data_IF_521368174056
#
_entry.id   IF_521368174056
#
_cell.length_a   1.000
_cell.length_b   1.000
_cell.length_c   1.000
_cell.angle_alpha   90.00
_cell.angle_beta   90.00
_cell.angle_gamma   90.00
#
_symmetry.space_group_name_H-M   'P 1'
#
loop_
_entity.id
_entity.type
_entity.pdbx_description
1 polymer ?
#
# COMPACT_ATOMS: atom_id res chain seq x y z
N UNK A 1 -18.55 27.53 12.17
CA UNK A 1 -17.63 27.00 10.76
C UNK A 1 -17.12 28.73 10.55
N UNK A 2 -16.02 28.47 9.88
CA UNK A 2 -14.78 29.40 9.70
C UNK A 2 -15.74 30.38 8.39
N UNK A 3 -15.34 31.67 8.95
CA UNK A 3 -16.65 32.11 8.10
C UNK A 3 -15.81 32.11 6.49
N UNK A 4 -16.76 32.21 4.96
CA UNK A 4 -15.78 32.08 3.94
C UNK A 4 -14.87 33.44 3.52
N UNK A 5 -15.11 34.10 4.46
CA UNK A 5 -15.08 35.91 4.00
C UNK A 5 -13.62 35.65 4.61
N UNK A 6 -12.55 35.02 5.74
CA UNK A 6 -11.65 35.21 6.26
C UNK A 6 -10.74 34.60 5.45
N UNK A 7 -9.09 34.94 5.83
CA UNK A 7 -7.91 34.68 4.73
C UNK A 7 -7.57 32.92 4.94
N UNK A 8 -7.20 32.32 3.76
CA UNK A 8 -7.03 31.26 3.51
C UNK A 8 -6.19 30.22 4.59
N UNK A 9 -5.30 31.04 5.31
CA UNK A 9 -4.34 30.75 6.05
C UNK A 9 -4.83 30.71 7.14
N UNK A 10 -5.82 31.38 7.64
CA UNK A 10 -6.27 31.34 8.91
C UNK A 10 -7.39 30.32 9.05
N UNK A 11 -8.29 29.98 7.78
CA UNK A 11 -9.46 28.84 7.75
C UNK A 11 -8.00 27.50 7.94
N UNK A 12 -7.29 27.19 6.85
CA UNK A 12 -6.16 26.42 7.48
C UNK A 12 -5.77 26.23 8.71
N UNK A 13 -5.37 27.11 9.05
CA UNK A 13 -4.80 27.00 10.85
C UNK A 13 -6.16 26.70 11.58
N UNK A 14 -7.48 26.98 11.38
CA UNK A 14 -8.50 26.63 12.14
C UNK A 14 -9.22 25.70 11.67
N UNK A 15 -8.82 24.96 10.64
CA UNK A 15 -9.25 23.40 10.39
C UNK A 15 -7.98 22.79 11.02
N UNK A 16 -6.67 22.79 10.77
CA UNK A 16 -5.93 22.17 11.61
C UNK A 16 -5.92 21.64 12.80
N UNK A 17 -5.99 22.99 13.45
CA UNK A 17 -6.59 22.90 15.22
C UNK A 17 -7.83 21.82 15.39
N UNK A 18 -9.08 22.07 14.51
CA UNK A 18 -10.20 21.24 14.59
C UNK A 18 -10.05 20.06 14.58
N UNK A 19 -9.41 19.60 13.25
CA UNK A 19 -9.19 17.94 13.03
C UNK A 19 -7.97 17.69 14.48
N UNK A 20 -7.10 18.56 14.70
CA UNK A 20 -6.02 17.86 16.11
C UNK A 20 -6.72 17.46 17.24
N UNK A 21 -7.98 18.55 17.51
CA UNK A 21 -8.53 18.80 18.80
C UNK A 21 -9.46 17.38 18.68
N UNK A 22 -10.17 17.20 17.27
CA UNK A 22 -10.88 15.88 17.20
C UNK A 22 -9.88 14.54 17.23
N UNK A 23 -9.18 14.39 16.69
CA UNK A 23 -8.39 12.86 16.98
C UNK A 23 -7.75 13.14 18.05
N UNK A 24 -7.03 14.09 19.06
CA UNK A 24 -6.84 13.35 20.46
C UNK A 24 -8.00 13.07 21.25
N UNK A 25 -9.09 13.57 20.96
CA UNK A 25 -10.70 13.44 22.09
C UNK A 25 -10.83 12.22 21.43
N UNK A 26 -10.53 11.40 20.25
CA UNK A 26 -11.51 10.30 19.58
C UNK A 26 -10.21 9.24 20.07
N UNK A 27 -8.78 9.62 20.15
CA UNK A 27 -7.63 8.24 20.11
C UNK A 27 -8.25 7.35 20.84
N UNK A 28 -8.29 6.32 20.79
CA UNK A 28 -8.25 4.97 21.60
C UNK A 28 -6.81 4.67 22.30
N UNK A 29 -7.04 3.81 23.48
CA UNK A 29 -5.81 3.38 24.20
C UNK A 29 -4.79 2.56 22.99
N UNK A 30 -5.19 2.05 22.48
CA UNK A 30 -4.53 1.01 21.31
C UNK A 30 -4.16 2.04 20.61
N UNK A 31 -4.27 2.99 19.89
CA UNK A 31 -4.00 4.27 18.53
C UNK A 31 -2.81 4.29 19.74
N UNK A 32 -3.26 5.27 21.07
CA UNK A 32 -2.13 5.75 21.41
C UNK A 32 -0.98 4.44 21.94
N UNK A 33 -1.16 3.46 22.32
CA UNK A 33 -0.19 2.70 22.23
C UNK A 33 1.13 2.67 21.07
N UNK A 34 0.30 2.66 19.90
CA UNK A 34 1.15 2.58 18.54
C UNK A 34 1.52 3.98 18.49
N UNK A 35 1.02 5.06 18.96
CA UNK A 35 1.56 6.52 18.74
C UNK A 35 2.68 6.68 19.24
N UNK A 36 3.07 6.28 21.11
CA UNK A 36 4.00 6.04 21.54
C UNK A 36 5.30 5.22 21.23
N UNK A 37 4.78 3.95 20.68
CA UNK A 37 5.98 3.12 20.15
C UNK A 37 6.77 3.67 18.45
N UNK A 38 5.71 4.65 17.74
CA UNK A 38 5.97 4.38 16.78
C UNK A 38 7.29 6.27 16.74
N UNK A 39 6.42 6.97 18.22
CA UNK A 39 7.87 8.16 18.68
C UNK A 39 9.10 7.85 19.15
N UNK A 40 8.83 6.27 19.87
CA UNK A 40 10.19 5.76 20.17
C UNK A 40 10.92 5.81 19.00
N UNK A 41 10.44 5.09 18.07
CA UNK A 41 11.31 4.59 16.85
C UNK A 41 11.71 5.70 16.10
N UNK A 42 11.08 7.33 16.28
CA UNK A 42 11.89 8.14 15.69
C UNK A 42 12.92 8.90 16.35
N UNK A 43 13.07 8.76 17.75
CA UNK A 43 13.79 9.31 18.99
C UNK A 43 15.18 8.37 18.60
N UNK A 44 15.18 7.10 18.37
CA UNK A 44 16.31 6.39 18.24
C UNK A 44 16.70 5.91 16.79
N UNK A 45 17.23 6.67 15.67
CA UNK A 45 17.74 6.36 14.26
C UNK A 45 18.40 4.44 14.10
N UNK A 46 19.41 4.19 14.90
CA UNK A 46 19.49 3.24 14.98
C UNK A 46 17.98 1.85 15.52
N UNK A 47 17.18 1.90 16.00
CA UNK A 47 16.16 1.60 16.50
C UNK A 47 15.40 0.99 15.15
N UNK A 48 14.81 1.98 14.07
CA UNK A 48 14.63 2.12 13.17
C UNK A 48 14.98 0.89 12.04
N UNK A 49 16.51 1.43 11.76
CA UNK A 49 17.28 0.61 10.95
C UNK A 49 17.16 -0.93 11.48
N UNK A 50 16.98 -1.12 12.90
CA UNK A 50 16.87 -2.52 13.02
C UNK A 50 15.84 -3.26 13.00
N UNK A 51 14.52 -2.73 13.21
CA UNK A 51 13.32 -2.96 13.04
C UNK A 51 12.65 -3.29 11.40
N UNK A 52 13.08 -2.48 10.69
CA UNK A 52 13.29 -2.47 8.99
C UNK A 52 13.99 -3.57 8.65
N UNK A 53 15.30 -4.06 9.16
CA UNK A 53 15.75 -5.28 8.64
C UNK A 53 15.38 -6.37 8.93
N UNK A 54 14.63 -6.46 10.66
CA UNK A 54 14.08 -7.96 10.86
C UNK A 54 13.63 -7.90 9.85
N UNK A 55 11.99 -7.00 9.63
CA UNK A 55 10.87 -7.21 9.47
C UNK A 55 11.01 -7.67 7.53
N UNK A 56 12.41 -7.16 7.03
CA UNK A 56 12.64 -7.30 5.65
C UNK A 56 13.72 -8.78 5.40
N UNK A 57 14.34 -8.82 6.45
CA UNK A 57 15.42 -9.93 6.19
C UNK A 57 14.80 -11.40 6.93
N UNK A 58 14.39 -11.19 7.96
CA UNK A 58 13.99 -12.42 9.42
C UNK A 58 13.01 -13.19 8.26
N UNK A 59 12.37 -12.46 7.92
CA UNK A 59 10.36 -13.15 6.65
C UNK A 59 11.10 -13.53 5.39
N UNK A 60 12.45 -13.43 4.44
CA UNK A 60 12.31 -14.16 3.80
C UNK A 60 12.56 -15.16 3.12
N UNK A 61 13.47 -16.00 4.36
CA UNK A 61 13.63 -17.24 4.53
C UNK A 61 12.29 -18.20 4.25
N UNK A 62 12.19 -18.74 3.58
CA UNK A 62 11.18 -20.23 4.02
C UNK A 62 10.90 -21.38 5.13
N UNK A 63 12.30 -21.67 5.48
CA UNK A 63 12.36 -22.04 6.46
C UNK A 63 12.72 -21.58 7.96
N UNK A 64 11.49 -21.89 8.95
CA UNK A 64 11.59 -21.13 9.91
C UNK A 64 13.07 -20.98 10.81
N UNK A 65 14.12 -22.23 10.92
CA UNK A 65 15.15 -22.04 11.70
C UNK A 65 16.45 -21.17 11.01
N UNK A 66 16.07 -20.73 9.78
CA UNK A 66 16.76 -20.30 8.90
C UNK A 66 16.27 -18.31 9.12
N UNK A 67 14.92 -18.10 9.36
CA UNK A 67 14.19 -17.05 9.83
C UNK A 67 14.62 -16.47 10.89
N UNK A 68 14.39 -17.63 11.68
CA UNK A 68 14.75 -17.04 13.15
C UNK A 68 16.73 -17.35 13.47
N UNK A 69 17.56 -17.91 12.58
CA UNK A 69 18.80 -17.41 12.93
C UNK A 69 19.30 -15.91 12.28
N UNK A 70 18.46 -15.52 10.98
CA UNK A 70 18.73 -13.97 10.78
C UNK A 70 18.02 -13.47 11.82
N UNK A 71 16.89 -13.08 12.43
CA UNK A 71 16.53 -12.97 13.70
C UNK A 71 17.67 -12.68 14.95
N UNK A 72 17.92 -13.96 15.15
CA UNK A 72 18.86 -13.86 16.22
C UNK A 72 20.27 -12.97 15.95
N UNK A 73 20.71 -13.25 14.81
CA UNK A 73 21.83 -12.28 14.54
C UNK A 73 21.83 -11.10 13.97
N UNK A 74 20.54 -10.59 14.02
CA UNK A 74 20.40 -9.43 13.71
C UNK A 74 20.33 -8.50 15.18
N UNK A 75 19.49 -9.29 16.11
CA UNK A 75 19.49 -8.74 17.03
C UNK A 75 20.83 -8.88 18.01
N UNK A 76 21.82 -9.93 17.75
CA UNK A 76 23.08 -10.06 18.70
C UNK A 76 23.85 -8.60 17.74
N UNK A 77 23.60 -8.13 16.18
CA UNK A 77 24.89 -7.29 15.83
C UNK A 77 24.20 -5.58 16.01
N UNK A 78 22.92 -5.54 16.25
CA UNK A 78 21.81 -4.39 16.05
C UNK A 78 21.47 -4.08 17.48
N UNK A 79 21.22 -4.87 18.79
CA UNK A 79 20.30 -4.79 19.78
C UNK A 79 18.78 -5.33 19.73
N UNK A 80 18.33 -4.79 20.69
CA UNK A 80 16.85 -5.10 20.98
C UNK A 80 15.90 -3.59 20.49
N UNK A 81 15.32 -2.93 19.65
CA UNK A 81 14.91 -1.73 19.83
C UNK A 81 14.53 -1.18 21.33
N UNK A 82 14.45 -0.27 21.67
CA UNK A 82 14.00 0.39 22.91
C UNK A 82 12.79 1.09 23.02
N UNK A 83 12.07 1.16 21.88
CA UNK A 83 10.93 1.60 21.87
C UNK A 83 9.54 0.37 22.13
N UNK A 84 9.82 -0.65 22.39
CA UNK A 84 9.14 -2.17 22.67
C UNK A 84 8.83 -2.34 23.86
N UNK A 85 7.25 -2.47 24.19
CA UNK A 85 7.13 -2.86 24.99
C UNK A 85 7.97 -3.78 26.11
N UNK A 86 7.72 -3.66 27.16
CA UNK A 86 8.33 -4.77 27.84
C UNK A 86 8.06 -6.33 27.58
N UNK A 87 6.77 -6.25 27.17
CA UNK A 87 6.58 -8.19 26.64
C UNK A 87 7.28 -8.37 25.60
N UNK A 88 7.30 -7.11 24.39
CA UNK A 88 7.95 -7.56 23.39
C UNK A 88 9.42 -7.23 23.93
N UNK A 89 10.33 -6.70 24.58
CA UNK A 89 11.34 -7.23 24.68
C UNK A 89 11.95 -8.35 25.41
N UNK A 90 10.85 -8.79 26.33
CA UNK A 90 11.16 -10.25 27.22
C UNK A 90 11.55 -11.36 25.74
N UNK A 91 10.30 -11.13 24.66
CA UNK A 91 10.25 -11.82 23.80
C UNK A 91 10.97 -12.00 22.76
N UNK A 92 11.84 -11.24 22.63
CA UNK A 92 12.72 -10.51 21.73
C UNK A 92 13.98 -11.14 22.51
N UNK A 93 14.44 -10.90 23.98
CA UNK A 93 15.76 -11.24 24.51
C UNK A 93 15.43 -13.34 24.55
N UNK A 94 13.92 -13.55 24.72
CA UNK A 94 14.05 -14.93 24.69
C UNK A 94 14.04 -15.88 23.66
N UNK A 95 13.87 -15.43 22.51
CA UNK A 95 14.09 -15.30 20.77
C UNK A 95 15.54 -15.05 20.51
N UNK A 96 16.36 -14.12 21.06
CA UNK A 96 17.77 -13.95 21.16
C UNK A 96 18.69 -15.20 21.57
N UNK A 97 18.30 -15.53 22.40
CA UNK A 97 18.92 -16.40 23.75
C UNK A 97 18.52 -17.80 23.37
N UNK A 98 17.25 -18.75 23.11
CA UNK A 98 16.81 -19.88 22.78
C UNK A 98 16.19 -19.91 21.17
N UNK A 99 15.89 -18.96 20.54
CA UNK A 99 15.26 -18.84 19.23
C UNK A 99 15.40 -20.40 18.50
N UNK A 100 16.81 -20.76 18.21
CA UNK A 100 16.73 -21.57 17.08
C UNK A 100 15.82 -23.45 18.13
N UNK A 101 16.03 -23.38 19.40
CA UNK A 101 15.54 -24.46 19.89
C UNK A 101 13.64 -24.07 20.01
N UNK A 102 12.93 -22.89 19.64
CA UNK A 102 11.59 -22.98 19.70
C UNK A 102 11.04 -22.18 18.42
N UNK A 103 12.29 -22.34 17.08
CA UNK A 103 11.97 -21.93 15.93
C UNK A 103 10.61 -21.79 15.01
N UNK A 104 10.34 -23.22 15.23
CA UNK A 104 8.89 -23.43 14.28
C UNK A 104 8.16 -23.81 15.27
N UNK A 105 7.62 -23.10 16.41
CA UNK A 105 6.46 -22.01 16.93
C UNK A 105 6.60 -20.77 16.86
N UNK A 106 7.91 -20.32 17.25
CA UNK A 106 7.99 -18.43 17.61
C UNK A 106 7.84 -17.99 15.79
N UNK A 107 8.79 -19.37 15.02
CA UNK A 107 8.26 -18.31 13.29
C UNK A 107 7.33 -17.98 13.45
N UNK A 108 6.17 -19.40 12.81
CA UNK A 108 4.54 -18.76 12.83
C UNK A 108 4.30 -17.79 13.29
N UNK A 109 4.20 -18.08 14.82
CA UNK A 109 3.79 -16.97 15.56
C UNK A 109 3.79 -15.76 15.32
N UNK A 110 4.96 -15.53 14.92
CA UNK A 110 5.99 -14.13 14.82
C UNK A 110 5.30 -13.41 13.18
N UNK A 111 4.85 -14.54 12.77
CA UNK A 111 4.75 -13.99 11.21
C UNK A 111 2.83 -14.01 11.23
N UNK A 112 2.15 -14.16 12.40
CA UNK A 112 0.61 -14.22 12.81
C UNK A 112 0.48 -12.88 12.98
N UNK A 113 1.58 -12.19 14.34
CA UNK A 113 1.80 -10.88 15.49
C UNK A 113 1.39 -9.78 14.26
N UNK A 114 2.70 -10.07 13.04
CA UNK A 114 2.85 -9.13 11.48
C UNK A 114 1.64 -8.78 11.10
N UNK A 115 1.08 -9.82 10.64
CA UNK A 115 0.03 -10.45 9.80
C UNK A 115 -1.28 -9.27 10.34
N UNK A 116 -1.20 -9.67 11.54
CA UNK A 116 -2.38 -8.93 12.29
C UNK A 116 -2.62 -7.66 12.83
N UNK A 117 -0.84 -7.41 13.11
CA UNK A 117 -0.78 -5.93 13.04
C UNK A 117 -0.83 -4.91 11.78
N UNK A 118 -0.41 -5.48 10.45
CA UNK A 118 -0.50 -4.97 9.38
C UNK A 118 -2.15 -5.24 8.43
N UNK A 119 -2.92 -5.94 9.38
CA UNK A 119 -4.31 -6.30 9.09
C UNK A 119 -5.30 -4.83 8.64
N UNK A 120 -4.86 -4.33 9.49
CA UNK A 120 -5.60 -2.52 9.30
C UNK A 120 -4.91 -1.58 8.01
N UNK A 121 -4.10 -2.02 7.66
CA UNK A 121 -3.31 -1.40 6.00
C UNK A 121 -3.42 -2.18 5.34
N UNK A 122 -3.22 -3.26 5.12
CA UNK A 122 -3.09 -4.16 4.24
C UNK A 122 -4.16 -5.07 4.34
N UNK A 123 -5.49 -5.45 3.37
CA UNK A 123 -6.03 -6.10 3.03
C UNK A 123 -5.80 -7.47 2.66
N UNK A 124 -6.71 -8.42 2.26
CA UNK A 124 -6.23 -9.72 1.79
C UNK A 124 -7.29 -9.74 0.45
N UNK A 125 -6.24 -9.57 -0.45
CA UNK A 125 -7.06 -9.83 -2.03
C UNK A 125 -7.56 -10.95 -2.36
N UNK A 126 -7.39 -11.72 -1.43
CA UNK A 126 -9.22 -12.75 -2.01
C UNK A 126 -10.33 -12.08 -1.77
N UNK A 127 -11.33 -13.18 -2.61
CA UNK A 127 -12.42 -12.13 -2.93
C UNK A 127 -13.30 -11.90 -1.87
N UNK A 128 -13.97 -12.66 -0.92
CA UNK A 128 -14.75 -12.96 0.26
C UNK A 128 -14.35 -11.73 1.09
N UNK A 129 -13.15 -11.40 2.00
CA UNK A 129 -12.61 -10.77 2.44
C UNK A 129 -12.26 -9.37 1.90
N UNK A 130 -11.96 -9.51 0.45
CA UNK A 130 -11.87 -7.95 0.03
C UNK A 130 -13.59 -7.06 0.02
N UNK A 131 -13.97 -8.10 -0.72
CA UNK A 131 -15.45 -7.07 -1.29
C UNK A 131 -16.24 -7.30 0.28
N UNK A 132 -16.11 -7.71 1.11
CA UNK A 132 -16.94 -7.34 2.17
C UNK A 132 -15.90 -6.24 3.13
N UNK A 133 -15.07 -6.03 3.09
CA UNK A 133 -14.08 -4.51 3.57
C UNK A 133 -14.44 -3.44 2.69
N UNK A 134 -14.70 -3.72 1.52
CA UNK A 134 -15.15 -2.55 0.69
C UNK A 134 -16.33 -2.13 0.66
N UNK A 135 -17.65 -3.12 0.66
CA UNK A 135 -19.05 -2.84 1.36
C UNK A 135 -19.27 -2.35 2.62
N UNK A 136 -18.62 -2.73 3.47
CA UNK A 136 -18.34 -2.23 4.78
C UNK A 136 -17.48 -0.56 4.87
N UNK A 137 -16.99 0.10 4.05
CA UNK A 137 -16.19 1.08 3.77
C UNK A 137 -17.23 1.90 3.29
N UNK A 138 -17.91 1.43 1.93
CA UNK A 138 -19.40 2.27 1.17
C UNK A 138 -20.42 2.85 1.99
N UNK A 139 -20.56 1.50 3.26
CA UNK A 139 -21.73 1.84 3.91
C UNK A 139 -21.31 2.69 4.81
N UNK A 140 -19.80 3.28 5.24
CA UNK A 140 -19.29 4.60 6.38
C UNK A 140 -19.09 5.70 5.48
N UNK A 141 -19.48 5.76 4.21
CA UNK A 141 -19.35 6.83 2.76
C UNK A 141 -18.18 6.97 2.79
N UNK A 142 -17.26 6.11 2.73
CA UNK A 142 -15.59 6.29 2.17
C UNK A 142 -16.01 5.74 0.87
N UNK A 143 -14.82 6.58 0.21
CA UNK A 143 -14.69 5.85 -1.32
C UNK A 143 -13.22 5.47 -1.70
N UNK A 144 -12.94 4.25 -1.54
CA UNK A 144 -11.83 3.17 -1.44
C UNK A 144 -11.26 3.58 -3.08
N UNK A 145 -9.45 3.95 -2.58
CA UNK A 145 -8.73 3.53 -4.07
C UNK A 145 -8.11 2.02 -3.56
N UNK A 146 -7.98 0.94 -4.64
CA UNK A 146 -7.75 -0.30 -4.71
C UNK A 146 -6.14 -0.65 -5.37
N UNK A 147 -5.34 -0.84 -4.49
CA UNK A 147 -4.18 -0.82 -5.20
C UNK A 147 -3.32 -2.28 -4.66
N UNK A 148 -3.20 -2.78 -5.86
CA UNK A 148 -2.69 -4.61 -5.99
C UNK A 148 -1.60 -4.58 -5.69
N UNK A 149 -1.16 -4.91 -4.04
CA UNK A 149 -0.03 -4.73 -3.88
C UNK A 149 1.26 -6.28 -4.58
N UNK A 150 2.24 -5.69 -5.03
CA UNK A 150 3.12 -6.61 -5.61
C UNK A 150 4.38 -5.88 -6.15
N UNK A 151 5.28 -6.58 -5.89
CA UNK A 151 7.11 -5.78 -6.50
C UNK A 151 6.78 -5.51 -8.07
N UNK A 152 7.84 -4.99 -8.77
CA UNK A 152 8.05 -4.76 -10.15
C UNK A 152 8.27 -6.26 -10.70
N UNK A 153 7.48 -6.12 -11.62
CA UNK A 153 7.35 -7.69 -12.61
C UNK A 153 8.89 -7.49 -13.41
N UNK A 154 9.34 -8.74 -13.30
CA UNK A 154 10.66 -9.39 -13.61
C UNK A 154 10.65 -9.76 -14.93
N UNK A 155 9.34 -9.93 -15.71
CA UNK A 155 9.04 -10.55 -16.97
C UNK A 155 7.97 -10.23 -17.45
N UNK A 156 7.87 -10.44 -19.12
CA UNK A 156 6.42 -9.98 -19.29
C UNK A 156 5.38 -10.84 -19.49
N UNK A 157 5.41 -12.18 -18.79
CA UNK A 157 4.47 -12.93 -18.15
C UNK A 157 3.92 -12.56 -16.81
N UNK A 158 4.60 -11.94 -15.90
CA UNK A 158 4.25 -11.81 -14.84
C UNK A 158 3.42 -10.39 -15.20
N UNK A 159 4.10 -9.25 -16.05
CA UNK A 159 2.84 -8.40 -16.78
C UNK A 159 1.54 -8.35 -17.07
N UNK A 160 1.64 -9.62 -17.85
CA UNK A 160 0.28 -9.72 -18.35
C UNK A 160 -0.11 -10.39 -17.36
N UNK A 161 0.37 -11.19 -16.63
CA UNK A 161 -0.83 -11.41 -15.45
C UNK A 161 -0.99 -10.36 -14.56
N UNK A 162 -0.32 -9.45 -14.41
CA UNK A 162 -0.65 -8.17 -13.54
C UNK A 162 -1.79 -6.76 -14.10
N UNK A 163 -2.10 -7.68 -15.30
CA UNK A 163 -2.80 -6.94 -16.29
C UNK A 163 -4.18 -7.33 -16.51
N UNK A 164 -4.65 -8.64 -15.97
CA UNK A 164 -5.54 -9.74 -16.30
C UNK A 164 -5.64 -9.01 -14.53
N UNK A 165 -5.39 -9.21 -13.58
CA UNK A 165 -5.20 -9.07 -12.13
C UNK A 165 -5.91 -7.75 -12.20
N UNK A 166 -5.71 -6.86 -12.50
CA UNK A 166 -5.94 -5.40 -12.83
C UNK A 166 -7.45 -5.33 -13.30
N UNK A 167 -7.84 -5.96 -14.51
CA UNK A 167 -9.15 -5.99 -15.23
C UNK A 167 -10.01 -6.83 -14.34
N UNK A 168 -9.64 -7.72 -14.00
CA UNK A 168 -10.53 -8.52 -13.27
C UNK A 168 -10.92 -8.03 -11.64
N UNK A 169 -10.18 -6.77 -11.24
CA UNK A 169 -10.26 -6.17 -9.75
C UNK A 169 -11.39 -5.08 -10.13
N UNK A 170 -10.80 -4.58 -11.58
CA UNK A 170 -12.22 -3.23 -12.61
C UNK A 170 -13.44 -3.84 -12.64
N UNK A 171 -13.55 -5.49 -12.79
CA UNK A 171 -15.09 -6.05 -12.83
C UNK A 171 -15.37 -6.15 -11.80
N UNK A 172 -15.02 -6.04 -10.75
CA UNK A 172 -15.38 -6.06 -8.91
C UNK A 172 -16.77 -4.81 -8.94
N UNK A 173 -18.11 -5.44 -8.48
CA UNK A 173 -18.90 -4.94 -8.22
C UNK A 173 -18.65 -3.64 -6.63
N UNK A 174 -17.89 -3.51 -6.48
CA UNK A 174 -17.37 -3.51 -5.04
C UNK A 174 -16.01 -2.09 -5.27
N UNK A 175 -15.88 -2.14 -6.61
CA UNK A 175 -14.84 -1.65 -6.91
C UNK A 175 -14.93 -0.38 -7.90
N UNK A 176 -14.81 1.23 -7.21
CA UNK A 176 -15.03 2.30 -8.39
C UNK A 176 -13.34 2.35 -8.89
N UNK A 177 -12.58 2.49 -7.85
CA UNK A 177 -10.99 3.08 -8.10
C UNK A 177 -9.89 1.93 -8.10
N UNK A 178 -9.25 1.92 -9.08
CA UNK A 178 -7.92 1.07 -9.12
C UNK A 178 -6.94 2.21 -9.15
N UNK A 179 -5.67 1.80 -8.49
CA UNK A 179 -4.19 2.19 -9.00
C UNK A 179 -3.55 1.27 -9.87
N UNK A 180 -3.38 1.65 -10.47
CA UNK A 180 -1.59 1.03 -11.45
C UNK A 180 -0.56 1.74 -11.61
N UNK A 181 0.91 0.73 -11.80
CA UNK A 181 2.03 1.44 -12.05
C UNK A 181 2.57 0.90 -13.64
N UNK A 182 3.57 1.64 -13.87
CA UNK A 182 4.04 1.50 -15.07
C UNK A 182 4.85 0.42 -14.88
N UNK A 183 5.68 0.10 -13.84
CA UNK A 183 6.32 -1.02 -13.27
C UNK A 183 6.27 -2.24 -13.25
N UNK A 184 4.67 -2.08 -13.16
CA UNK A 184 3.42 -3.49 -12.90
C UNK A 184 3.05 -3.84 -14.45
N UNK A 185 3.19 -3.09 -15.39
CA UNK A 185 2.58 -2.64 -16.41
C UNK A 185 3.17 -3.50 -17.52
N UNK A 186 4.84 -3.16 -17.66
CA UNK A 186 5.75 -3.54 -18.24
C UNK A 186 7.06 -3.94 -17.48
N UNK A 187 7.54 -5.31 -17.94
CA UNK A 187 8.90 -5.28 -17.11
C UNK A 187 10.37 -4.37 -17.53
N UNK A 188 9.86 -4.22 -18.80
CA UNK A 188 11.37 -3.62 -19.30
C UNK A 188 11.27 -1.71 -19.56
N UNK A 189 10.65 -1.27 -18.24
CA UNK A 189 10.23 -0.06 -18.76
C UNK A 189 12.01 0.91 -18.80
N UNK A 190 12.41 1.62 -19.66
CA UNK A 190 13.72 1.87 -19.88
C UNK A 190 13.99 3.04 -20.17
N UNK A 191 14.23 4.35 -20.12
CA UNK A 191 14.60 5.67 -20.61
C UNK A 191 15.29 5.73 -21.72
N UNK A 192 16.33 4.86 -21.97
CA UNK A 192 16.61 4.65 -23.15
C UNK A 192 16.10 4.19 -24.05
N UNK A 193 15.51 3.47 -24.09
CA UNK A 193 14.35 2.71 -24.99
C UNK A 193 12.92 3.82 -25.18
N UNK A 194 12.85 5.55 -25.03
CA UNK A 194 11.69 5.78 -24.57
C UNK A 194 10.48 5.49 -25.65
N UNK A 195 10.63 6.06 -26.70
CA UNK A 195 9.71 5.94 -28.19
C UNK A 195 8.69 4.18 -27.75
N UNK A 196 9.76 3.18 -27.77
CA UNK A 196 8.94 1.89 -27.34
C UNK A 196 8.61 1.67 -26.05
N UNK A 197 9.39 1.64 -24.89
CA UNK A 197 8.44 1.89 -23.68
C UNK A 197 7.06 2.90 -23.97
N UNK A 198 7.09 3.85 -23.83
CA UNK A 198 6.08 4.52 -23.92
C UNK A 198 4.97 3.80 -24.99
N UNK A 199 5.43 3.33 -26.27
CA UNK A 199 4.05 2.49 -27.42
C UNK A 199 3.52 1.10 -26.67
N UNK A 200 4.36 0.21 -25.65
CA UNK A 200 3.86 -0.31 -24.90
C UNK A 200 3.26 -0.58 -23.56
N UNK A 201 3.48 0.73 -22.77
CA UNK A 201 2.74 1.52 -22.01
C UNK A 201 1.49 1.75 -22.36
N UNK A 202 0.96 2.70 -23.60
CA UNK A 202 -0.05 2.96 -24.17
C UNK A 202 -1.13 1.87 -24.72
N UNK A 203 -0.46 0.98 -24.98
CA UNK A 203 -1.34 -0.34 -24.96
C UNK A 203 -1.88 -0.99 -24.10
N UNK A 204 -1.09 -1.13 -23.35
CA UNK A 204 -1.71 -1.52 -22.34
C UNK A 204 -1.99 -0.86 -21.54
N UNK A 205 -2.59 0.24 -21.05
CA UNK A 205 -3.56 1.93 -20.33
C UNK A 205 -4.26 2.05 -21.07
N UNK A 206 -4.51 1.66 -22.53
CA UNK A 206 -5.85 1.90 -22.83
C UNK A 206 -6.25 0.63 -22.76
N UNK A 207 -6.24 -0.17 -22.85
CA UNK A 207 -6.48 -1.79 -22.38
C UNK A 207 -7.84 -1.58 -20.92
N UNK A 208 -6.77 -0.56 -19.90
CA UNK A 208 -6.91 -0.36 -18.28
C UNK A 208 -8.19 0.55 -18.55
N UNK A 209 -7.94 1.57 -19.00
CA UNK A 209 -8.85 2.45 -19.33
C UNK A 209 -10.04 2.39 -20.29
N UNK A 210 -10.34 1.78 -21.12
CA UNK A 210 -10.96 1.31 -21.18
C UNK A 210 -12.13 0.40 -21.10
N UNK A 211 -11.71 -0.70 -20.52
CA UNK A 211 -12.22 -1.53 -18.95
C UNK A 211 -12.93 -0.80 -17.77
N UNK A 212 -12.00 0.57 -17.82
CA UNK A 212 -12.75 1.18 -16.51
C UNK A 212 -13.65 1.83 -16.77
N UNK A 213 -13.98 2.47 -18.44
CA UNK A 213 -15.10 3.32 -18.96
C UNK A 213 -16.31 2.33 -18.75
N UNK A 214 -15.96 0.77 -19.25
CA UNK A 214 -17.08 0.17 -19.58
C UNK A 214 -17.80 -0.23 -18.50
N UNK A 215 -16.92 -0.43 -17.16
CA UNK A 215 -17.54 -0.54 -16.32
C UNK A 215 -18.07 0.70 -15.28
N UNK A 216 -19.50 -0.15 -14.75
CA UNK A 216 -20.36 1.16 -13.92
C UNK A 216 -20.37 0.71 -12.77
N UNK A 217 -20.23 1.48 -11.76
CA UNK A 217 -20.02 1.65 -10.23
C UNK A 217 -21.82 2.66 -10.03
N UNK A 218 -22.41 1.69 -9.04
CA UNK A 218 -23.21 2.83 -8.29
C UNK A 218 -22.77 2.58 -6.69
N UNK A 219 -22.71 4.53 -6.74
CA UNK A 219 -22.65 5.15 -5.71
C UNK A 219 -23.63 5.11 -4.08
N UNK A 220 -23.56 5.29 -3.29
CA UNK A 220 -24.21 5.15 -1.79
C UNK A 220 -25.47 6.22 -2.47
N UNK A 221 -25.29 7.12 -3.31
CA UNK A 221 -26.32 7.97 -3.37
C UNK A 221 -27.20 7.63 -4.53
N UNK A 222 -26.78 7.13 -5.09
CA UNK A 222 -27.72 6.40 -6.67
C UNK A 222 -26.80 6.63 -8.02
N UNK A 223 -25.86 7.60 -7.60
CA UNK A 223 -25.03 8.05 -8.81
C UNK A 223 -24.53 6.65 -9.87
N UNK A 224 -24.26 6.83 -10.98
CA UNK A 224 -23.64 6.02 -11.53
C UNK A 224 -22.57 6.23 -12.42
N UNK A 225 -21.69 5.74 -12.35
CA UNK A 225 -19.94 6.32 -12.88
C UNK A 225 -19.31 5.42 -13.40
N UNK A 226 -18.54 5.73 -14.36
CA UNK A 226 -17.57 4.83 -14.89
C UNK A 226 -16.54 4.87 -14.10
N UNK A 227 -15.77 3.62 -13.54
CA UNK A 227 -14.65 3.14 -12.84
C UNK A 227 -13.56 4.20 -13.35
N UNK A 228 -12.62 4.59 -11.98
CA UNK A 228 -11.33 5.41 -12.07
C UNK A 228 -10.24 4.48 -12.25
N UNK A 229 -9.32 4.85 -13.21
CA UNK A 229 -7.99 4.33 -12.73
C UNK A 229 -7.10 5.37 -12.57
N UNK A 230 -6.45 4.95 -11.35
CA UNK A 230 -5.05 6.25 -11.05
C UNK A 230 -3.81 5.18 -11.91
N UNK A 231 -2.94 6.27 -12.34
CA UNK A 231 -1.59 5.86 -12.37
C UNK A 231 -0.56 6.30 -11.83
N UNK A 232 -0.29 5.81 -10.82
CA UNK A 232 0.47 5.79 -9.71
C UNK A 232 1.76 6.58 -10.02
N UNK A 233 2.32 7.61 -9.78
CA UNK A 233 3.98 7.93 -10.41
C UNK A 233 4.79 7.54 -9.31
N UNK A 234 5.65 6.83 -9.67
CA UNK A 234 6.59 5.95 -9.32
C UNK A 234 8.47 6.89 -9.22
N UNK A 235 9.11 6.47 -9.49
CA UNK A 235 10.94 6.87 -9.33
C UNK A 235 10.90 7.61 -9.95
N UNK A 236 11.42 9.19 -9.81
CA UNK A 236 11.64 10.63 -10.38
C UNK A 236 12.48 9.97 -12.15
N UNK A 237 13.06 9.07 -12.39
CA UNK A 237 13.80 8.44 -13.42
C UNK A 237 13.02 7.75 -14.26
N UNK A 238 11.71 7.67 -13.96
CA UNK A 238 10.45 6.91 -14.81
C UNK A 238 9.14 8.24 -14.73
N UNK A 239 9.18 8.85 -14.13
CA UNK A 239 8.16 10.26 -14.28
C UNK A 239 7.98 11.20 -15.41
N UNK A 240 8.95 11.08 -16.85
CA UNK A 240 8.84 11.27 -17.33
C UNK A 240 8.11 10.48 -18.79
N UNK A 241 8.09 8.98 -18.56
CA UNK A 241 8.11 7.79 -18.92
C UNK A 241 6.60 7.51 -18.69
N UNK A 242 6.02 7.65 -17.72
CA UNK A 242 4.63 7.78 -16.87
C UNK A 242 4.08 8.49 -17.47
N UNK A 243 4.49 10.39 -17.42
CA UNK A 243 3.34 10.99 -17.76
C UNK A 243 3.39 11.33 -19.36
N UNK A 244 4.00 10.90 -20.45
CA UNK A 244 4.16 10.74 -21.87
C UNK A 244 3.17 9.59 -22.00
N UNK A 245 3.39 8.42 -21.37
CA UNK A 245 2.06 6.98 -21.57
C UNK A 245 0.77 7.55 -21.27
N UNK A 246 0.94 8.19 -20.04
CA UNK A 246 -0.97 8.95 -20.18
C UNK A 246 -1.22 10.00 -20.83
N UNK A 247 -0.62 10.76 -21.22
CA UNK A 247 -1.20 11.99 -22.17
C UNK A 247 -1.44 11.19 -23.56
N UNK A 248 -0.50 10.19 -23.81
CA UNK A 248 -0.30 9.53 -25.40
C UNK A 248 -1.53 8.58 -25.64
N UNK A 249 -1.79 7.54 -24.17
CA UNK A 249 -3.01 6.83 -24.30
C UNK A 249 -4.44 7.50 -23.95
N UNK A 250 -4.30 9.10 -23.34
CA UNK A 250 -5.72 9.42 -23.12
C UNK A 250 -5.84 10.59 -25.01
N UNK A 251 -4.33 10.59 -25.44
CA UNK A 251 -4.77 11.39 -27.01
C UNK A 251 -5.20 10.14 -28.03
N UNK A 252 -5.54 9.49 -27.61
CA UNK A 252 -6.12 8.27 -28.77
C UNK A 252 -7.52 8.21 -28.52
N UNK A 253 -8.29 8.00 -30.19
CA UNK A 253 -9.44 8.08 -30.44
C UNK A 253 -10.11 6.84 -29.23
N UNK A 254 -11.56 7.67 -29.05
CA UNK A 254 -12.29 6.77 -28.16
C UNK A 254 -11.86 7.18 -26.64
N UNK A 255 -11.42 7.95 -26.07
CA UNK A 255 -10.68 8.19 -24.66
C UNK A 255 -10.95 9.33 -24.00
N UNK A 256 -12.30 9.83 -25.03
CA UNK A 256 -12.78 11.25 -24.32
C UNK A 256 -13.84 11.01 -23.07
N UNK A 257 -14.18 10.12 -23.12
CA UNK A 257 -15.21 9.54 -21.85
C UNK A 257 -14.28 8.71 -20.62
N UNK A 258 -13.45 8.19 -20.68
CA UNK A 258 -12.34 7.71 -19.99
C UNK A 258 -12.06 8.48 -18.47
N UNK A 259 -12.28 8.02 -17.14
CA UNK A 259 -12.53 8.44 -16.44
C UNK A 259 -11.19 8.16 -15.50
N UNK A 260 -9.68 8.79 -15.53
CA UNK A 260 -8.25 8.41 -15.57
C UNK A 260 -7.31 9.73 -14.68
N UNK A 261 -6.11 9.55 -14.05
CA UNK A 261 -5.56 10.51 -13.71
C UNK A 261 -4.47 10.03 -12.72
#
# INVERSE_FOLDING_TARGET
MASEKQPLEVRAVELARALQTTAVTLITPAEQAQLDELSGMLEHPPDKVTVAQLTDQAFRPRSASRGISQFQHLLETRGIPRFFGAFDKLGLQILRRIGQLVAFVAFPLSRRKIRMDTANVILRAEHPPLTAHLRRRHAEGLRMNVNLLGEAVLGETEAAQRLEQYLATLALPEVEVVSVKISTLYSQVSPLAREHTVAVLCERLEKLFRAGADQIFTRPNGDRVAKFVYLDMEEYRDMHLTAAAFMRTLDRDGMENVSAG
#
